data_IF_510405257036
#
_entry.id   IF_510405257036
#
_cell.length_a   1.000
_cell.length_b   1.000
_cell.length_c   1.000
_cell.angle_alpha   90.00
_cell.angle_beta   90.00
_cell.angle_gamma   90.00
#
_symmetry.space_group_name_H-M   'P 1'
#
loop_
_entity.id
_entity.type
_entity.pdbx_description
1 polymer ?
#
# COMPACT_ATOMS: atom_id res chain seq x y z
N UNK A 1 -6.28 -43.14 -10.10
CA UNK A 1 -6.88 -42.16 -9.18
C UNK A 1 -6.16 -41.04 -8.85
N UNK A 2 -4.53 -40.80 -9.34
CA UNK A 2 -3.74 -39.97 -9.68
C UNK A 2 -4.35 -38.75 -10.16
N UNK A 3 -4.80 -38.98 -11.16
CA UNK A 3 -5.18 -37.86 -12.28
C UNK A 3 -6.33 -37.30 -11.79
N UNK A 4 -6.90 -37.24 -10.56
CA UNK A 4 -8.31 -36.56 -10.21
C UNK A 4 -7.21 -35.44 -9.57
N UNK A 5 -6.91 -35.88 -8.55
CA UNK A 5 -6.02 -35.05 -8.01
C UNK A 5 -5.75 -33.83 -8.77
N UNK A 6 -4.49 -34.14 -9.28
CA UNK A 6 -4.06 -32.92 -9.86
C UNK A 6 -4.75 -31.89 -10.66
N UNK A 7 -6.30 -32.54 -11.01
CA UNK A 7 -7.33 -31.74 -11.94
C UNK A 7 -7.86 -30.98 -10.81
N UNK A 8 -8.10 -31.53 -9.88
CA UNK A 8 -8.88 -30.81 -8.66
C UNK A 8 -8.20 -29.68 -8.82
N UNK A 9 -6.98 -29.74 -8.17
CA UNK A 9 -5.88 -28.25 -7.89
C UNK A 9 -6.16 -27.34 -9.03
N UNK A 10 -5.68 -27.76 -10.15
CA UNK A 10 -5.67 -26.84 -11.34
C UNK A 10 -6.87 -26.05 -11.60
N UNK A 11 -8.13 -26.93 -10.95
CA UNK A 11 -9.68 -26.06 -11.28
C UNK A 11 -9.50 -24.98 -9.99
N UNK A 12 -9.14 -25.14 -9.00
CA UNK A 12 -9.25 -24.09 -7.68
C UNK A 12 -8.58 -22.44 -7.90
N UNK A 13 -7.66 -22.42 -8.57
CA UNK A 13 -6.63 -21.19 -9.48
C UNK A 13 -7.69 -20.71 -10.50
N UNK A 14 -9.03 -20.85 -10.78
CA UNK A 14 -9.91 -19.71 -11.50
C UNK A 14 -10.59 -19.62 -10.68
N UNK A 15 -10.86 -18.99 -9.17
CA UNK A 15 -11.65 -18.26 -8.91
C UNK A 15 -10.92 -16.67 -9.21
N UNK A 16 -11.61 -15.87 -9.79
CA UNK A 16 -11.24 -14.28 -10.14
C UNK A 16 -10.56 -14.37 -8.39
N UNK A 17 -9.41 -13.22 -8.68
CA UNK A 17 -9.25 -12.96 -7.07
C UNK A 17 -9.97 -12.17 -6.87
N UNK A 18 -10.13 -12.55 -5.08
CA UNK A 18 -10.91 -11.23 -4.26
C UNK A 18 -10.38 -10.77 -3.99
N UNK A 19 -9.07 -10.17 -4.32
CA UNK A 19 -8.59 -8.61 -3.49
C UNK A 19 -9.92 -7.36 -3.75
N UNK A 20 -9.58 -6.95 -2.31
CA UNK A 20 -10.47 -5.59 -2.71
C UNK A 20 -9.46 -4.81 -1.46
N UNK A 21 -8.40 -4.08 -2.76
CA UNK A 21 -7.53 -3.07 -1.74
C UNK A 21 -7.76 -1.60 -2.57
N UNK A 22 -6.79 -0.68 -1.91
CA UNK A 22 -6.81 1.02 -2.08
C UNK A 22 -5.07 1.13 -1.47
N UNK A 23 -4.14 1.15 -2.53
CA UNK A 23 -3.12 2.03 -1.89
C UNK A 23 -2.86 3.49 -2.61
N UNK A 24 -2.93 4.21 -1.68
CA UNK A 24 -3.46 5.74 -1.69
C UNK A 24 -1.58 6.42 -1.47
N UNK A 25 -1.68 7.26 -2.71
CA UNK A 25 -0.39 8.26 -2.09
C UNK A 25 -0.03 8.91 -0.67
N UNK A 26 -0.89 9.64 -0.41
CA UNK A 26 -1.15 10.46 0.56
C UNK A 26 -2.37 9.57 1.70
N UNK A 27 -1.71 10.18 3.30
CA UNK A 27 -3.32 10.47 3.72
C UNK A 27 -4.03 11.37 4.13
N UNK A 28 -3.54 12.50 3.53
CA UNK A 28 -3.48 14.12 3.59
C UNK A 28 -3.14 14.83 2.54
N UNK A 29 -4.50 15.83 1.67
CA UNK A 29 -3.74 16.63 0.59
C UNK A 29 -3.63 18.11 1.52
N UNK A 30 -2.62 19.03 0.59
CA UNK A 30 -2.34 19.99 1.36
C UNK A 30 -3.74 20.78 1.71
N UNK A 31 -3.83 21.56 2.94
CA UNK A 31 -5.46 22.24 3.59
C UNK A 31 -6.13 21.14 3.25
N UNK A 32 -6.44 19.88 2.87
CA UNK A 32 -7.41 18.72 3.45
C UNK A 32 -6.88 18.23 5.33
N UNK A 33 -8.34 17.57 5.68
CA UNK A 33 -8.65 16.47 6.28
C UNK A 33 -7.80 15.23 6.19
N UNK A 34 -7.10 14.60 7.25
CA UNK A 34 -6.81 13.19 7.35
C UNK A 34 -7.77 12.09 6.45
N UNK A 35 -7.60 11.34 5.85
CA UNK A 35 -8.30 10.75 4.94
C UNK A 35 -9.62 11.03 4.09
N UNK A 36 -9.82 11.86 4.15
CA UNK A 36 -11.03 13.14 3.65
C UNK A 36 -11.44 13.08 2.21
N UNK A 37 -10.53 12.50 1.32
CA UNK A 37 -10.24 12.85 0.41
C UNK A 37 -10.55 11.63 -0.81
N UNK A 38 -10.52 10.97 0.23
CA UNK A 38 -11.14 9.27 0.05
C UNK A 38 -12.09 9.26 0.78
N UNK A 39 -13.03 9.48 1.35
CA UNK A 39 -14.20 8.80 2.51
C UNK A 39 -14.86 8.46 1.57
N UNK A 40 -15.43 8.23 0.09
CA UNK A 40 -15.95 7.59 -0.54
C UNK A 40 -15.48 6.42 -1.13
N UNK A 41 -14.45 6.27 -1.36
CA UNK A 41 -14.07 5.18 -1.88
C UNK A 41 -13.48 4.28 -0.63
N UNK A 42 -13.41 4.50 0.66
CA UNK A 42 -13.12 3.94 2.04
C UNK A 42 -14.48 3.42 2.61
N UNK A 43 -15.74 4.07 2.19
CA UNK A 43 -17.07 3.80 2.47
C UNK A 43 -17.27 2.41 1.49
N UNK A 44 -17.15 2.57 -0.09
CA UNK A 44 -16.85 1.45 -0.57
C UNK A 44 -16.19 0.34 -0.60
N UNK A 45 -14.88 0.78 -0.11
CA UNK A 45 -13.60 -0.57 0.30
C UNK A 45 -14.23 -1.23 1.70
N UNK A 46 -15.09 -0.84 2.73
CA UNK A 46 -15.33 -0.92 3.71
C UNK A 46 -16.67 -1.64 3.65
N UNK A 47 -17.39 -1.66 2.73
CA UNK A 47 -19.09 -1.89 2.86
C UNK A 47 -19.49 -3.00 3.26
N UNK A 48 -20.49 -3.32 4.61
CA UNK A 48 -20.26 -4.38 5.52
C UNK A 48 -19.43 -4.93 6.39
N UNK A 49 -18.27 -4.31 6.68
CA UNK A 49 -17.33 -3.85 7.35
C UNK A 49 -17.48 -3.00 8.75
N UNK A 50 -17.89 -3.31 10.10
CA UNK A 50 -18.10 -2.67 11.11
C UNK A 50 -16.80 -2.22 11.76
N UNK A 51 -15.87 -2.86 11.55
CA UNK A 51 -14.53 -3.20 12.54
C UNK A 51 -12.81 -3.33 11.59
N UNK A 52 -12.44 -2.23 11.34
CA UNK A 52 -10.83 -2.82 11.13
C UNK A 52 -9.91 -2.76 12.41
N UNK A 53 -8.28 -3.68 11.41
CA UNK A 53 -7.41 -3.52 12.40
C UNK A 53 -6.13 -2.47 12.16
N UNK A 54 -5.74 -1.69 12.51
CA UNK A 54 -4.55 -0.71 12.09
C UNK A 54 -3.39 -1.30 12.30
N UNK A 55 -2.81 -1.04 11.39
CA UNK A 55 -1.03 -1.32 11.22
C UNK A 55 -0.19 0.32 12.11
N UNK A 56 0.16 0.14 12.76
CA UNK A 56 0.66 1.45 13.41
C UNK A 56 2.22 1.76 12.90
N UNK A 57 3.23 0.68 12.67
CA UNK A 57 4.22 0.43 13.24
C UNK A 57 5.38 1.49 12.03
N UNK A 58 4.84 2.25 10.93
CA UNK A 58 5.44 3.18 10.30
C UNK A 58 5.95 4.70 11.02
N UNK A 59 4.71 4.85 12.20
CA UNK A 59 5.10 6.51 13.17
C UNK A 59 5.55 6.99 12.76
N UNK A 60 4.57 7.69 11.46
CA UNK A 60 5.10 9.50 11.24
C UNK A 60 5.79 10.41 12.43
N UNK A 61 6.42 10.89 12.07
CA UNK A 61 7.36 11.99 12.93
C UNK A 61 7.51 11.56 14.28
N UNK A 62 8.03 10.06 14.48
CA UNK A 62 7.82 9.44 15.91
C UNK A 62 6.91 9.13 16.62
N UNK A 63 5.72 9.43 16.35
CA UNK A 63 4.52 9.29 17.40
C UNK A 63 4.11 7.80 18.05
N UNK A 64 4.12 7.64 18.92
CA UNK A 64 3.20 6.76 19.46
C UNK A 64 2.62 5.89 19.15
N UNK A 65 2.52 4.58 19.05
CA UNK A 65 0.99 3.73 18.31
C UNK A 65 0.06 4.17 18.78
N UNK A 66 -0.34 4.58 20.12
CA UNK A 66 -1.71 4.93 20.93
C UNK A 66 -2.00 6.03 20.07
N UNK A 67 -0.91 6.75 20.23
CA UNK A 67 -1.95 8.31 19.37
C UNK A 67 -2.08 8.33 18.06
N UNK A 68 -1.06 7.32 17.16
CA UNK A 68 -1.28 7.16 15.83
C UNK A 68 -2.94 6.22 15.57
N UNK A 69 -2.97 5.31 16.32
CA UNK A 69 -4.33 4.98 16.15
C UNK A 69 -5.26 5.73 16.45
N UNK A 70 -5.66 6.57 17.20
CA UNK A 70 -5.94 7.37 18.10
C UNK A 70 -6.83 8.47 16.90
N UNK A 71 -6.00 8.85 16.01
CA UNK A 71 -5.92 9.32 14.78
C UNK A 71 -6.65 8.38 13.63
N UNK A 72 -6.41 7.40 13.43
CA UNK A 72 -6.85 6.86 12.19
C UNK A 72 -8.38 6.02 12.90
N UNK A 73 -8.59 5.55 14.43
CA UNK A 73 -10.01 6.09 15.03
C UNK A 73 -10.90 6.98 14.55
N UNK A 74 -10.27 8.40 14.97
CA UNK A 74 -11.08 9.53 14.86
C UNK A 74 -11.96 9.57 13.00
N UNK A 75 -10.90 9.43 12.52
CA UNK A 75 -11.60 9.32 11.08
C UNK A 75 -12.60 8.27 11.14
N UNK A 76 -12.40 7.06 11.23
CA UNK A 76 -13.42 5.84 11.02
C UNK A 76 -14.27 5.73 11.62
N UNK A 77 -14.25 6.27 12.84
CA UNK A 77 -15.75 6.75 13.43
C UNK A 77 -17.00 7.42 12.56
N UNK A 78 -15.92 8.55 11.90
CA UNK A 78 -16.94 9.12 11.13
C UNK A 78 -18.02 8.51 10.45
N UNK A 79 -17.77 7.30 9.80
CA UNK A 79 -18.11 6.05 8.71
C UNK A 79 -18.14 4.88 9.02
N UNK A 80 -18.99 5.34 10.88
CA UNK A 80 -19.33 4.08 11.56
C UNK A 80 -18.35 2.76 11.50
N UNK A 81 -17.17 2.46 11.50
CA UNK A 81 -16.33 2.00 11.54
C UNK A 81 -15.18 2.06 12.71
N UNK A 82 -15.18 0.77 13.45
CA UNK A 82 -14.69 0.70 14.90
C UNK A 82 -13.26 0.79 14.25
N UNK A 83 -12.26 1.08 15.15
CA UNK A 83 -10.62 0.72 14.71
C UNK A 83 -9.73 0.40 15.85
N UNK A 84 -9.23 -0.81 15.78
CA UNK A 84 -8.52 -1.62 16.95
C UNK A 84 -6.93 -1.18 16.49
N UNK A 85 -6.31 -0.88 17.14
CA UNK A 85 -4.56 -0.92 16.60
C UNK A 85 -4.07 -2.13 17.07
N UNK A 86 -3.46 -2.55 16.05
CA UNK A 86 -2.54 -4.36 16.18
C UNK A 86 -1.40 -3.95 17.17
N UNK A 87 -1.06 -3.33 17.52
CA UNK A 87 0.07 -3.24 18.57
C UNK A 87 -0.99 -3.32 20.29
N UNK A 88 -1.95 -3.02 19.83
CA UNK A 88 -2.78 -3.52 21.67
C UNK A 88 -3.43 -4.94 21.55
N UNK A 89 -3.09 -6.01 20.75
CA UNK A 89 -3.14 -7.87 20.82
C UNK A 89 -2.09 -8.10 21.12
N UNK A 90 -1.92 -9.17 21.90
CA UNK A 90 -0.64 -9.91 22.69
C UNK A 90 -0.37 -11.05 21.13
N UNK A 91 -1.62 -11.19 20.73
CA UNK A 91 -1.65 -12.51 19.32
C UNK A 91 -1.49 -11.63 18.22
N UNK A 92 -0.60 -10.71 17.42
CA UNK A 92 -0.88 -10.30 16.34
C UNK A 92 -1.08 -11.35 14.88
N UNK A 93 -0.49 -12.27 15.02
CA UNK A 93 -0.87 -13.37 14.23
C UNK A 93 -2.59 -13.86 14.39
N UNK A 94 -2.75 -13.76 14.92
CA UNK A 94 -4.16 -14.09 15.52
C UNK A 94 -5.20 -12.70 14.88
N UNK A 95 -4.67 -11.37 15.78
CA UNK A 95 -5.45 -10.57 15.64
C UNK A 95 -5.73 -10.33 13.69
N UNK A 96 -4.51 -10.55 13.10
CA UNK A 96 -4.60 -10.59 11.75
C UNK A 96 -5.81 -11.64 10.83
N UNK A 97 -5.62 -12.95 11.20
CA UNK A 97 -6.17 -13.93 11.06
C UNK A 97 -7.99 -13.32 11.91
N UNK A 98 -8.44 -12.72 12.37
CA UNK A 98 -9.78 -12.29 12.83
C UNK A 98 -10.55 -10.88 12.77
N UNK A 99 -9.31 -10.16 12.03
CA UNK A 99 -9.49 -8.76 11.42
C UNK A 99 -10.27 -9.17 9.94
N UNK A 100 -11.66 -7.98 10.33
CA UNK A 100 -12.29 -8.19 8.73
C UNK A 100 -11.64 -7.26 7.67
N UNK A 101 -11.33 -6.10 7.92
CA UNK A 101 -10.17 -5.27 7.00
C UNK A 101 -9.08 -4.70 7.79
N UNK A 102 -8.11 -4.24 7.10
CA UNK A 102 -7.40 -3.37 7.62
C UNK A 102 -7.27 -2.23 7.10
N UNK A 103 -6.05 -1.06 7.77
CA UNK A 103 -5.78 0.13 7.62
C UNK A 103 -4.22 -0.03 7.78
N UNK A 104 -2.99 0.01 7.00
CA UNK A 104 -1.69 0.80 7.06
C UNK A 104 -1.24 1.86 6.81
N UNK A 105 -0.91 2.87 7.85
CA UNK A 105 -0.56 4.58 8.07
C UNK A 105 0.57 4.68 7.64
N UNK A 106 0.98 6.01 6.72
CA UNK A 106 2.49 6.09 5.74
C UNK A 106 3.04 6.33 7.34
N UNK A 107 4.10 6.53 7.14
CA UNK A 107 5.38 6.94 7.91
C UNK A 107 6.93 6.38 7.84
N UNK A 108 7.58 6.08 8.27
CA UNK A 108 8.47 5.26 7.58
C UNK A 108 9.07 3.83 7.22
N UNK A 109 8.71 3.80 5.78
CA UNK A 109 8.67 2.77 5.32
C UNK A 109 9.82 1.46 5.92
N UNK A 110 11.00 1.51 6.30
CA UNK A 110 11.87 0.95 6.56
C UNK A 110 11.82 0.40 8.52
N UNK A 111 11.04 1.50 8.61
CA UNK A 111 10.47 0.65 10.23
C UNK A 111 9.44 0.31 10.21
N UNK A 112 8.37 0.51 9.22
CA UNK A 112 7.36 -0.55 9.13
C UNK A 112 7.61 -2.20 8.40
N UNK A 113 8.45 -2.08 7.68
CA UNK A 113 8.76 -3.20 7.12
C UNK A 113 9.37 -4.13 7.68
N UNK A 114 10.45 -3.51 8.90
CA UNK A 114 11.31 -4.10 9.78
C UNK A 114 10.66 -5.14 10.86
N UNK A 115 9.50 -4.33 11.44
CA UNK A 115 8.87 -4.40 12.01
C UNK A 115 7.56 -5.60 11.80
N UNK A 116 7.28 -5.71 10.26
CA UNK A 116 6.31 -6.52 9.93
C UNK A 116 7.06 -8.11 9.88
N UNK A 117 8.67 -8.07 9.46
CA UNK A 117 9.08 -9.45 9.23
C UNK A 117 10.18 -9.62 10.39
N UNK A 118 10.40 -8.74 11.27
CA UNK A 118 10.86 -9.41 12.55
C UNK A 118 9.29 -9.78 13.42
N UNK A 119 7.88 -9.70 13.15
CA UNK A 119 7.16 -10.51 14.01
C UNK A 119 6.48 -11.21 13.20
N UNK A 120 7.05 -11.57 12.12
CA UNK A 120 6.18 -12.93 11.19
C UNK A 120 4.88 -11.92 10.45
N UNK A 121 4.80 -10.69 10.46
CA UNK A 121 3.52 -10.60 10.01
C UNK A 121 3.32 -10.19 8.59
N UNK A 122 4.02 -10.08 7.52
CA UNK A 122 4.44 -9.71 6.41
C UNK A 122 3.59 -10.56 5.61
N UNK A 123 3.99 -12.26 5.95
CA UNK A 123 3.24 -13.04 5.43
C UNK A 123 1.70 -13.60 5.70
N UNK A 124 1.45 -13.00 7.03
CA UNK A 124 0.44 -13.05 7.51
C UNK A 124 -1.07 -12.43 6.90
N UNK A 125 -0.52 -11.31 6.76
CA UNK A 125 -1.07 -9.71 6.13
C UNK A 125 -1.65 -9.69 4.52
N UNK A 126 0.00 -10.59 3.92
CA UNK A 126 -0.18 -10.94 2.23
C UNK A 126 -1.24 -11.95 2.05
N UNK A 127 -1.06 -12.72 3.08
CA UNK A 127 -2.20 -13.91 2.88
C UNK A 127 -4.02 -13.74 2.74
N UNK A 128 -3.86 -12.63 4.25
CA UNK A 128 -5.08 -12.83 4.58
C UNK A 128 -5.84 -11.04 3.54
N UNK A 129 -5.28 -10.72 2.75
CA UNK A 129 -5.55 -9.78 1.66
C UNK A 129 -5.20 -10.62 0.57
N UNK A 130 -4.49 -11.45 0.39
CA UNK A 130 -5.29 -11.96 -0.96
C UNK A 130 -6.14 -13.11 -0.90
N UNK A 131 -6.69 -13.30 -0.16
CA UNK A 131 -7.75 -13.74 0.28
C UNK A 131 -8.68 -13.24 0.49
N UNK A 132 -9.12 -12.26 0.48
CA UNK A 132 -9.82 -10.96 -0.01
C UNK A 132 -10.90 -10.25 0.74
N UNK A 133 -10.09 -9.88 2.36
CA UNK A 133 -10.04 -9.10 3.59
C UNK A 133 -9.76 -7.80 2.95
N UNK A 134 -10.06 -7.07 3.15
CA UNK A 134 -10.25 -4.91 2.62
C UNK A 134 -8.93 -4.63 2.67
N UNK A 135 -8.18 -4.15 2.48
CA UNK A 135 -6.71 -3.20 2.49
C UNK A 135 -6.79 -1.59 2.30
N UNK A 136 -6.74 -1.40 2.98
CA UNK A 136 -6.15 0.27 2.81
C UNK A 136 -4.34 0.24 2.94
N UNK A 137 -3.54 1.13 2.02
CA UNK A 137 -2.61 1.00 2.50
C UNK A 137 -2.21 2.95 2.01
N UNK A 138 -2.10 3.73 2.82
CA UNK A 138 -1.28 5.56 2.34
C UNK A 138 0.08 5.24 3.13
N UNK A 139 0.67 5.96 1.43
CA UNK A 139 2.19 6.59 1.74
C UNK A 139 3.58 5.00 1.77
N UNK A 140 4.27 4.59 3.08
CA UNK A 140 4.98 3.64 3.65
C UNK A 140 3.77 2.89 3.71
N UNK A 141 2.48 2.22 4.14
CA UNK A 141 1.59 1.31 3.47
C UNK A 141 1.07 1.23 2.21
N UNK A 142 1.29 1.68 1.40
CA UNK A 142 0.94 1.52 -0.06
C UNK A 142 2.35 1.23 -0.25
N UNK A 143 3.91 1.44 0.17
CA UNK A 143 4.89 0.43 -0.21
C UNK A 143 4.75 -0.60 -0.35
N UNK A 144 4.12 -1.08 0.99
CA UNK A 144 4.04 -2.70 1.25
C UNK A 144 3.07 -3.12 0.57
N UNK A 145 1.93 -2.73 -0.15
CA UNK A 145 1.45 -3.61 -1.19
C UNK A 145 2.11 -3.77 -2.37
N UNK A 146 3.47 -3.29 -2.78
CA UNK A 146 3.96 -3.50 -3.96
C UNK A 146 5.02 -4.86 -3.69
N UNK A 147 5.45 -5.02 -4.69
CA UNK A 147 6.41 -6.17 -5.01
C UNK A 147 7.70 -6.49 -3.24
N UNK A 148 8.33 -5.20 -3.67
CA UNK A 148 9.44 -4.86 -2.92
C UNK A 148 9.41 -3.61 -2.37
N UNK A 149 9.85 -2.77 -1.48
CA UNK A 149 10.17 -1.50 -0.85
C UNK A 149 11.06 -0.62 -1.36
N UNK A 150 11.79 -1.19 -2.17
CA UNK A 150 12.90 -0.89 -3.26
C UNK A 150 12.64 0.90 -3.52
N UNK A 151 11.69 1.09 -3.87
CA UNK A 151 10.86 2.48 -4.75
C UNK A 151 10.07 3.71 -3.29
N UNK A 152 10.28 3.33 -1.70
CA UNK A 152 10.44 4.34 -0.93
C UNK A 152 10.89 5.35 -0.98
N UNK A 153 10.54 7.00 -0.84
CA UNK A 153 11.35 7.94 -0.61
C UNK A 153 12.01 7.72 0.52
N UNK A 154 11.91 7.07 1.60
CA UNK A 154 12.39 7.08 3.31
C UNK A 154 13.45 6.68 3.67
N UNK A 155 14.39 7.87 4.03
CA UNK A 155 15.66 7.28 4.60
C UNK A 155 15.70 6.07 5.10
N UNK A 156 16.55 5.35 5.32
CA UNK A 156 16.93 4.19 5.48
C UNK A 156 17.24 3.84 6.76
N UNK A 157 16.26 4.44 7.83
CA UNK A 157 16.95 4.78 9.31
C UNK A 157 17.28 3.21 10.36
N UNK A 158 16.81 2.49 9.80
CA UNK A 158 16.82 1.12 9.89
C UNK A 158 17.03 0.15 8.85
N UNK A 159 17.74 -0.88 9.23
CA UNK A 159 17.63 -2.09 8.55
C UNK A 159 16.56 -3.43 8.22
N UNK A 160 16.15 -3.42 8.10
CA UNK A 160 15.13 -4.89 7.98
C UNK A 160 15.56 -6.22 7.69
N UNK A 161 14.87 -7.41 7.79
CA UNK A 161 15.75 -8.19 7.61
C UNK A 161 15.58 -8.70 6.14
N UNK A 162 14.55 -8.38 5.46
CA UNK A 162 14.15 -8.47 3.96
C UNK A 162 13.32 -7.25 3.31
N UNK A 163 13.77 -6.37 1.97
CA UNK A 163 12.72 -5.66 1.22
C UNK A 163 11.64 -6.16 0.62
N UNK A 164 11.14 -7.43 1.03
CA UNK A 164 9.86 -8.33 -0.30
C UNK A 164 9.16 -7.75 0.61
N UNK A 165 7.87 -7.34 -0.26
CA UNK A 165 6.57 -7.34 0.79
C UNK A 165 5.35 -7.73 0.08
N UNK A 166 4.36 -7.53 0.45
CA UNK A 166 3.05 -8.17 0.12
C UNK A 166 2.95 -8.60 -1.34
N UNK A 167 3.67 -7.64 -2.40
CA UNK A 167 3.22 -8.14 -4.31
C UNK A 167 1.96 -8.25 -4.10
N UNK A 168 0.93 -7.38 -3.16
CA UNK A 168 -0.82 -7.31 -3.62
C UNK A 168 -1.15 -6.63 -5.48
N UNK A 169 -0.04 -6.13 -5.52
CA UNK A 169 -0.11 -5.70 -6.88
C UNK A 169 1.31 -6.16 -8.01
N UNK A 170 1.68 -6.05 -9.06
CA UNK A 170 2.88 -6.77 -10.00
C UNK A 170 3.91 -5.69 -10.16
N UNK A 171 3.78 -4.99 -9.12
CA UNK A 171 4.96 -3.29 -9.66
C UNK A 171 4.72 -2.79 -8.17
N UNK A 172 5.92 -2.10 -8.28
CA UNK A 172 6.07 -1.42 -7.29
C UNK A 172 5.29 0.06 -7.24
N UNK A 173 4.95 0.74 -6.07
CA UNK A 173 4.77 2.04 -6.37
C UNK A 173 6.15 3.41 -5.55
N UNK A 174 5.72 4.31 -6.22
CA UNK A 174 6.56 5.53 -5.89
C UNK A 174 5.21 6.68 -4.97
N UNK A 175 4.91 6.41 -4.17
CA UNK A 175 4.17 7.21 -3.45
C UNK A 175 4.79 8.66 -3.45
N UNK A 176 4.09 9.57 -3.14
CA UNK A 176 4.71 11.07 -3.32
C UNK A 176 5.04 11.27 -4.30
N UNK A 177 5.35 10.92 -5.73
CA UNK A 177 5.94 11.24 -6.58
C UNK A 177 5.41 12.53 -7.44
N UNK A 178 6.95 13.54 -6.99
CA UNK A 178 7.08 14.77 -7.34
C UNK A 178 7.58 14.55 -8.63
N UNK A 179 7.19 15.85 -9.37
CA UNK A 179 8.06 15.98 -10.70
C UNK A 179 9.10 17.23 -10.35
N UNK A 180 10.01 16.86 -11.29
CA UNK A 180 11.18 18.17 -11.47
C UNK A 180 10.69 19.06 -11.10
N UNK A 181 11.37 19.84 -10.70
CA UNK A 181 10.99 21.63 -10.34
C UNK A 181 12.07 22.45 -11.01
N UNK A 182 11.72 22.63 -12.31
CA UNK A 182 12.89 23.32 -13.14
C UNK A 182 14.05 24.70 -12.55
N UNK A 183 13.35 25.57 -11.62
CA UNK A 183 13.20 26.46 -10.92
C UNK A 183 14.28 26.17 -9.78
N UNK A 184 14.02 24.90 -9.32
CA UNK A 184 15.03 24.28 -8.53
C UNK A 184 16.31 24.22 -8.37
N UNK A 185 17.52 25.13 -7.94
CA UNK A 185 18.77 25.22 -8.12
C UNK A 185 19.12 24.30 -6.94
N UNK A 186 19.29 22.60 -7.08
CA UNK A 186 19.71 21.38 -6.97
C UNK A 186 20.09 20.42 -7.46
N UNK A 187 21.37 20.35 -6.94
CA UNK A 187 22.18 19.54 -8.36
C UNK A 187 21.95 17.59 -7.80
N UNK A 188 21.25 17.67 -6.72
CA UNK A 188 21.19 16.09 -6.15
C UNK A 188 19.86 15.63 -7.45
N UNK A 189 20.23 14.44 -7.68
CA UNK A 189 18.50 13.34 -8.54
C UNK A 189 17.36 13.51 -8.65
N UNK A 190 16.59 13.72 -9.66
CA UNK A 190 15.48 13.91 -9.28
C UNK A 190 14.47 12.83 -9.25
N UNK A 191 13.48 12.41 -8.98
CA UNK A 191 12.67 11.70 -8.34
C UNK A 191 12.75 10.29 -10.04
N UNK A 192 12.41 10.82 -11.09
CA UNK A 192 12.50 10.46 -12.49
C UNK A 192 14.42 9.59 -12.58
N UNK A 193 15.21 10.50 -12.03
CA UNK A 193 16.15 10.06 -12.06
C UNK A 193 16.81 8.95 -11.39
N UNK A 194 16.27 8.93 -9.95
CA UNK A 194 16.41 7.51 -9.14
C UNK A 194 15.22 6.59 -9.73
N UNK A 195 14.38 6.77 -9.77
CA UNK A 195 13.68 5.50 -10.47
C UNK A 195 13.98 5.53 -11.56
N UNK A 196 15.31 5.78 -12.89
CA UNK A 196 15.66 5.36 -13.68
C UNK A 196 16.87 4.78 -13.18
N UNK A 197 17.25 4.98 -12.75
CA UNK A 197 18.65 3.99 -11.28
C UNK A 197 18.37 2.40 -11.53
N UNK A 198 17.08 2.69 -10.45
CA UNK A 198 16.44 1.37 -9.81
C UNK A 198 16.46 0.70 -11.42
N UNK A 199 15.49 1.24 -12.40
CA UNK A 199 15.31 0.49 -13.53
C UNK A 199 16.46 -0.60 -14.58
N UNK A 200 17.69 0.17 -13.99
CA UNK A 200 18.40 -0.59 -14.49
C UNK A 200 19.23 -1.89 -13.92
N UNK A 201 18.68 -1.78 -12.65
CA UNK A 201 19.01 -3.30 -11.79
C UNK A 201 17.97 -4.06 -11.56
N UNK A 202 16.70 -3.76 -12.08
CA UNK A 202 15.38 -3.94 -11.50
C UNK A 202 14.31 -4.63 -12.71
N UNK A 203 13.61 -5.37 -12.73
CA UNK A 203 12.83 -5.52 -14.24
C UNK A 203 11.50 -5.11 -14.01
N UNK A 204 11.30 -4.76 -12.36
CA UNK A 204 10.13 -4.33 -11.98
C UNK A 204 9.53 -2.98 -12.68
N UNK A 205 8.11 -3.17 -13.17
CA UNK A 205 7.45 -1.41 -12.98
C UNK A 205 7.31 -0.82 -11.88
N UNK A 206 7.66 0.67 -12.22
CA UNK A 206 7.19 1.76 -11.00
C UNK A 206 5.98 2.72 -11.60
N UNK A 207 5.09 2.30 -10.47
CA UNK A 207 4.23 3.81 -10.65
C UNK A 207 4.16 5.07 -9.62
N UNK A 208 4.81 5.74 -10.63
CA UNK A 208 5.07 7.18 -9.80
C UNK A 208 3.48 7.97 -9.66
N UNK A 209 3.12 7.46 -8.60
CA UNK A 209 1.72 8.23 -7.82
C UNK A 209 1.72 9.65 -7.04
N UNK A 210 1.59 10.66 -7.80
CA UNK A 210 1.33 11.92 -7.32
C UNK A 210 0.29 11.79 -5.85
N UNK A 211 -0.13 13.01 -5.18
CA UNK A 211 -0.85 12.85 -4.14
C UNK A 211 -1.81 13.52 -4.69
N UNK A 212 -2.99 12.63 -4.07
CA UNK A 212 -4.79 12.89 -4.79
C UNK A 212 -4.79 11.62 -5.28
N UNK A 213 -3.51 10.92 -5.91
CA UNK A 213 -4.32 9.58 -6.20
C UNK A 213 -3.55 8.24 -5.98
N UNK A 214 -5.11 7.42 -6.19
CA UNK A 214 -4.62 6.36 -5.70
C UNK A 214 -4.44 4.83 -6.81
N UNK A 215 -4.32 3.55 -6.21
CA UNK A 215 -4.33 2.52 -6.80
C UNK A 215 -5.53 1.68 -6.23
N UNK A 216 -6.62 1.30 -7.37
CA UNK A 216 -8.07 0.48 -6.67
C UNK A 216 -7.28 -1.08 -7.42
N UNK A 217 -7.75 -1.80 -6.41
CA UNK A 217 -7.51 -2.98 -6.98
C UNK A 217 -9.20 -4.04 -6.26
N UNK A 218 -9.99 -4.77 -7.77
CA UNK A 218 -10.95 -5.34 -7.28
C UNK A 218 -10.39 -6.34 -8.38
N UNK A 219 -10.45 -7.67 -7.71
CA UNK A 219 -9.58 -9.12 -7.94
C UNK A 219 -8.38 -8.82 -9.07
N UNK A 220 -8.91 -9.01 -9.85
CA UNK A 220 -7.89 -9.10 -11.13
C UNK A 220 -7.47 -8.03 -11.66
N UNK A 221 -8.70 -7.28 -11.62
CA UNK A 221 -8.89 -5.48 -12.11
C UNK A 221 -7.97 -4.51 -11.15
N UNK A 222 -6.94 -3.92 -11.62
CA UNK A 222 -6.18 -2.67 -11.47
C UNK A 222 -6.31 -1.58 -11.94
N UNK A 223 -6.58 -0.69 -10.90
CA UNK A 223 -7.38 0.82 -12.11
C UNK A 223 -5.95 1.99 -11.07
N UNK A 224 -5.64 2.91 -11.77
CA UNK A 224 -5.24 4.31 -11.41
C UNK A 224 -6.63 5.03 -11.22
N UNK A 225 -6.44 5.56 -9.75
CA UNK A 225 -7.78 6.57 -9.63
C UNK A 225 -7.16 7.95 -9.11
N UNK A 226 -8.03 8.89 -8.92
CA UNK A 226 -7.56 10.36 -8.61
C UNK A 226 -7.74 11.57 -9.32
N UNK A 227 -7.22 12.74 -9.13
CA UNK A 227 -7.42 13.96 -9.73
C UNK A 227 -6.17 13.89 -10.92
N UNK A 228 -5.11 13.77 -10.38
CA UNK A 228 -3.49 14.13 -11.36
C UNK A 228 -3.47 13.16 -12.24
N UNK A 229 -2.42 13.07 -13.06
CA UNK A 229 -2.29 11.68 -13.89
C UNK A 229 -1.26 11.26 -13.19
N UNK A 230 -0.64 9.87 -13.99
CA UNK A 230 0.57 8.74 -13.22
C UNK A 230 1.04 8.60 -13.57
N UNK A 231 2.30 8.99 -13.34
CA UNK A 231 3.71 8.27 -14.39
C UNK A 231 3.76 7.25 -13.96
N UNK A 232 4.36 6.18 -15.20
CA UNK A 232 4.80 4.92 -15.49
C UNK A 232 5.99 5.22 -15.83
N UNK A 233 6.68 3.49 -14.98
CA UNK A 233 8.28 3.64 -15.66
C UNK A 233 8.61 2.24 -16.05
N UNK A 234 8.92 1.96 -17.09
CA UNK A 234 9.86 0.53 -17.33
C UNK A 234 10.90 0.51 -18.17
N UNK A 235 11.30 -0.83 -17.92
CA UNK A 235 12.68 -0.68 -17.99
C UNK A 235 12.73 -1.12 -19.36
N UNK A 236 13.78 0.14 -20.08
CA UNK A 236 14.10 -0.22 -21.51
C UNK A 236 13.01 1.01 -22.42
N UNK A 237 11.93 1.69 -21.97
CA UNK A 237 11.24 2.42 -22.17
C UNK A 237 11.02 4.25 -21.29
N UNK A 238 11.15 4.96 -22.32
CA UNK A 238 10.66 5.97 -21.93
C UNK A 238 9.36 6.37 -20.85
N UNK A 239 9.58 7.06 -19.45
CA UNK A 239 8.46 7.38 -19.06
C UNK A 239 7.38 7.82 -19.59
N UNK A 240 5.72 7.67 -19.51
CA UNK A 240 5.06 8.27 -19.61
C UNK A 240 3.92 8.26 -19.02
N UNK A 241 2.81 8.82 -19.07
CA UNK A 241 1.53 9.47 -18.28
C UNK A 241 0.43 8.65 -18.84
N UNK A 242 -0.53 8.63 -17.60
CA UNK A 242 -1.77 7.92 -17.71
C UNK A 242 -2.55 8.34 -16.82
N UNK A 243 -4.16 8.24 -17.64
CA UNK A 243 -5.59 9.31 -16.70
C UNK A 243 -6.14 8.54 -15.81
N UNK A 244 -6.82 9.08 -14.82
CA UNK A 244 -7.54 7.80 -14.21
C UNK A 244 -8.29 7.07 -14.55
N UNK A 245 -8.84 5.61 -13.48
CA UNK A 245 -9.66 5.32 -14.10
C UNK A 245 -9.06 4.08 -15.74
N UNK A 246 -7.23 4.41 -16.28
CA UNK A 246 -6.47 3.93 -17.01
C UNK A 246 -6.43 1.91 -16.10
N UNK A 247 -6.09 0.87 -16.50
CA UNK A 247 -5.80 0.16 -16.18
C UNK A 247 -4.48 -0.12 -16.17
N UNK A 248 -3.99 -1.12 -14.93
CA UNK A 248 -2.27 -1.01 -14.89
C UNK A 248 -1.75 -2.99 -15.65
#
# INVERSE_FOLDING_TARGET
MFAIFVVQHYFYNQYNSCMNIILASTSTLFGGEYLEYLREELITLYAGIDEIVFIPFARPGGISHDDYTAKARSFFESINIKVKGLHEFEDKAEAIHQAKGYFTGGGNTFLLVKTLHEEGLMSVLKENVSNGKAYLGCSAGSNIGGQNMKTTNDMPIVYPPSFDCMGLVPFNLNPHYLDPNPDLKHNGETRETRIMEFLTQNDIKVVGLREGNWIRRTGDTITVEGSELTRIFEKNKEPYEIEAGSSL
#
